data_IF_466819920391
#
_entry.id   IF_466819920391
#
_cell.length_a   1.000
_cell.length_b   1.000
_cell.length_c   1.000
_cell.angle_alpha   90.00
_cell.angle_beta   90.00
_cell.angle_gamma   90.00
#
_symmetry.space_group_name_H-M   'P 1'
#
loop_
_entity.id
_entity.type
_entity.pdbx_description
1 polymer ?
#
# COMPACT_ATOMS: atom_id res chain seq x y z
N UNK A 1 36.49 8.56 -14.18
CA UNK A 1 36.65 9.48 -13.39
C UNK A 1 35.51 10.48 -13.58
N UNK A 2 35.05 10.74 -14.97
CA UNK A 2 33.81 11.50 -15.41
C UNK A 2 32.13 11.08 -15.25
N UNK A 3 31.92 9.87 -15.28
CA UNK A 3 30.63 9.10 -14.32
C UNK A 3 30.52 9.58 -12.95
N UNK A 4 31.38 9.05 -12.22
CA UNK A 4 31.84 9.88 -11.09
C UNK A 4 31.35 11.21 -10.35
N UNK A 5 32.13 11.94 -11.27
CA UNK A 5 31.76 13.33 -10.94
C UNK A 5 30.34 13.80 -11.02
N UNK A 6 29.61 13.25 -12.43
CA UNK A 6 28.11 13.26 -13.07
C UNK A 6 27.35 12.61 -12.24
N UNK A 7 27.56 11.67 -11.45
CA UNK A 7 26.45 11.58 -10.50
C UNK A 7 26.17 12.10 -9.08
N UNK A 8 27.51 12.57 -8.58
CA UNK A 8 27.69 13.24 -7.42
C UNK A 8 27.07 14.79 -7.63
N UNK A 9 26.76 15.15 -8.94
CA UNK A 9 26.18 16.74 -9.70
C UNK A 9 24.62 16.39 -9.12
N UNK A 10 24.04 15.19 -9.45
CA UNK A 10 22.80 14.86 -9.96
C UNK A 10 22.30 13.40 -8.66
N UNK A 11 23.07 13.09 -7.38
CA UNK A 11 22.70 12.55 -6.81
C UNK A 11 21.10 12.58 -5.62
N UNK A 12 21.17 13.94 -5.66
CA UNK A 12 19.68 14.59 -4.87
C UNK A 12 18.51 14.06 -5.87
N UNK A 13 19.05 14.51 -6.71
CA UNK A 13 18.16 14.39 -8.07
C UNK A 13 17.28 12.70 -7.94
N UNK A 14 18.34 11.66 -8.17
CA UNK A 14 18.51 10.33 -8.16
C UNK A 14 17.70 9.71 -6.88
N UNK A 15 18.25 10.18 -5.50
CA UNK A 15 18.23 9.98 -4.90
C UNK A 15 16.82 10.33 -4.03
N UNK A 16 15.80 11.23 -4.52
CA UNK A 16 14.44 11.81 -4.28
C UNK A 16 13.83 10.74 -5.40
N UNK A 17 14.14 10.29 -6.30
CA UNK A 17 13.39 9.19 -7.19
C UNK A 17 12.98 7.84 -6.64
N UNK A 18 14.41 7.70 -5.49
CA UNK A 18 14.20 6.67 -4.68
C UNK A 18 13.30 6.54 -3.24
N UNK A 19 13.41 8.03 -2.82
CA UNK A 19 13.55 8.13 -1.69
C UNK A 19 11.39 7.54 -1.25
N UNK A 20 10.30 8.29 -1.71
CA UNK A 20 9.33 8.14 -1.71
C UNK A 20 8.87 6.54 -1.71
N UNK A 21 9.24 5.75 -2.50
CA UNK A 21 9.21 4.66 -2.87
C UNK A 21 9.86 3.38 -1.79
N UNK A 22 11.01 3.90 -1.19
CA UNK A 22 11.57 3.33 0.20
C UNK A 22 10.44 3.88 1.19
N UNK A 23 10.50 5.14 1.39
CA UNK A 23 9.61 5.23 2.29
C UNK A 23 8.66 4.64 2.71
N UNK A 24 7.80 4.36 1.46
CA UNK A 24 6.41 3.96 1.48
C UNK A 24 6.30 2.22 1.94
N UNK A 25 7.63 1.53 1.28
CA UNK A 25 8.02 0.58 1.70
C UNK A 25 8.34 0.16 3.23
N UNK A 26 9.55 1.40 3.85
CA UNK A 26 9.71 0.80 5.21
C UNK A 26 8.64 1.21 6.09
N UNK A 27 7.79 1.87 6.01
CA UNK A 27 6.31 1.85 6.58
C UNK A 27 5.62 0.70 6.42
N UNK A 28 5.39 -0.34 5.80
CA UNK A 28 5.08 -1.10 5.60
C UNK A 28 5.51 -2.35 5.23
N UNK A 29 6.86 -3.05 5.18
CA UNK A 29 8.12 -3.66 5.28
C UNK A 29 7.56 -4.88 6.17
N UNK A 30 6.13 -5.52 6.58
CA UNK A 30 5.72 -6.11 6.90
C UNK A 30 4.69 -6.67 5.86
N UNK A 31 3.99 -5.92 5.08
CA UNK A 31 3.16 -6.29 4.12
C UNK A 31 3.51 -6.32 2.71
N UNK A 32 4.87 -5.58 2.31
CA UNK A 32 5.17 -5.57 0.93
C UNK A 32 6.08 -6.21 0.91
N UNK A 33 6.14 -7.36 -0.85
CA UNK A 33 7.30 -7.62 -1.01
C UNK A 33 8.30 -6.86 -1.52
N UNK A 34 9.44 -6.87 -1.87
CA UNK A 34 10.87 -6.14 -2.64
C UNK A 34 10.12 -6.02 -4.12
N UNK A 35 9.61 -6.97 -4.68
CA UNK A 35 9.19 -6.95 -5.92
C UNK A 35 8.33 -5.95 -6.38
N UNK A 36 7.36 -5.66 -5.45
CA UNK A 36 6.57 -4.34 -5.73
C UNK A 36 7.29 -2.76 -5.73
N UNK A 37 8.63 -3.05 -5.48
CA UNK A 37 9.36 -2.17 -5.85
C UNK A 37 9.90 -1.43 -7.05
N UNK A 38 9.61 -2.78 -8.09
CA UNK A 38 10.62 -2.05 -9.10
C UNK A 38 10.38 -1.84 -10.07
N UNK A 39 8.49 -1.69 -10.33
CA UNK A 39 7.74 -0.62 -11.22
C UNK A 39 7.80 0.60 -10.96
N UNK A 40 7.31 0.85 -9.60
CA UNK A 40 7.63 1.93 -9.12
C UNK A 40 9.10 3.24 -8.96
N UNK A 41 9.97 1.97 -9.06
CA UNK A 41 11.35 2.57 -9.19
C UNK A 41 11.52 2.75 -10.73
N UNK A 42 11.41 1.85 -11.45
CA UNK A 42 11.74 2.13 -12.99
C UNK A 42 10.94 3.54 -13.13
N UNK A 43 9.48 3.61 -12.75
CA UNK A 43 8.99 4.75 -13.41
C UNK A 43 9.31 6.17 -13.05
N UNK A 44 9.98 6.56 -11.40
CA UNK A 44 10.26 7.20 -10.68
C UNK A 44 11.91 7.99 -11.57
N UNK A 45 13.17 6.64 -11.56
CA UNK A 45 14.03 6.35 -11.98
C UNK A 45 14.03 7.33 -13.67
N UNK A 46 13.24 6.73 -14.31
CA UNK A 46 12.55 7.20 -15.90
C UNK A 46 11.89 8.56 -15.70
N UNK A 47 11.37 8.74 -15.30
CA UNK A 47 10.80 10.79 -14.87
C UNK A 47 12.07 11.44 -14.39
N UNK A 48 12.54 11.33 -13.29
CA UNK A 48 13.86 11.78 -13.04
C UNK A 48 14.95 11.85 -14.36
N UNK A 49 15.60 10.88 -14.63
CA UNK A 49 16.23 11.01 -15.92
C UNK A 49 16.14 11.57 -16.92
N UNK A 50 14.54 11.66 -17.61
CA UNK A 50 13.92 12.72 -18.30
C UNK A 50 14.25 13.76 -17.85
N UNK A 51 13.75 14.35 -16.72
CA UNK A 51 14.04 15.51 -16.51
C UNK A 51 15.07 16.26 -16.28
N UNK A 52 16.27 15.63 -15.82
CA UNK A 52 17.65 16.00 -16.10
C UNK A 52 17.98 16.41 -17.45
N UNK A 53 17.66 15.17 -18.39
CA UNK A 53 17.99 15.31 -19.94
C UNK A 53 17.57 16.58 -20.70
N UNK A 54 16.49 16.52 -20.07
CA UNK A 54 15.41 17.74 -20.51
C UNK A 54 16.21 19.23 -20.08
N UNK A 55 15.86 19.20 -18.78
CA UNK A 55 16.53 20.34 -18.53
C UNK A 55 18.19 20.76 -18.60
N UNK A 56 19.09 19.47 -18.41
CA UNK A 56 20.42 19.69 -18.47
C UNK A 56 20.44 20.56 -20.06
N UNK A 57 19.79 20.23 -21.40
CA UNK A 57 19.82 20.64 -22.78
C UNK A 57 19.31 22.20 -22.37
N UNK A 58 18.39 22.64 -21.59
CA UNK A 58 17.56 23.71 -21.76
C UNK A 58 18.36 25.15 -21.24
N UNK A 59 19.64 24.46 -19.89
CA UNK A 59 20.42 25.15 -18.93
C UNK A 59 21.63 25.42 -19.18
N UNK A 60 22.16 24.20 -20.10
CA UNK A 60 23.28 23.90 -20.62
C UNK A 60 24.10 23.60 -19.12
N UNK A 61 23.70 23.09 -18.13
CA UNK A 61 24.62 22.50 -16.44
C UNK A 61 23.67 21.91 -15.94
N UNK A 62 24.20 20.45 -15.53
CA UNK A 62 24.00 19.40 -14.98
C UNK A 62 23.53 19.89 -13.31
N UNK A 63 23.95 20.39 -12.97
CA UNK A 63 23.78 20.95 -11.29
C UNK A 63 22.76 21.88 -11.43
N UNK A 64 22.85 22.54 -12.39
CA UNK A 64 21.19 23.58 -12.16
C UNK A 64 20.37 22.54 -12.17
N UNK A 65 20.27 22.07 -13.28
CA UNK A 65 19.12 21.19 -13.52
C UNK A 65 18.49 20.26 -12.87
N UNK A 66 19.59 19.84 -11.87
CA UNK A 66 19.74 18.75 -10.67
C UNK A 66 18.73 19.42 -9.73
N UNK A 67 18.74 20.63 -9.37
CA UNK A 67 18.04 21.36 -8.26
C UNK A 67 17.27 21.67 -8.68
N UNK A 68 16.84 22.05 -10.22
CA UNK A 68 15.76 22.41 -10.37
C UNK A 68 14.59 20.98 -10.28
N UNK A 69 14.98 20.42 -11.33
CA UNK A 69 14.43 18.50 -11.19
C UNK A 69 14.25 18.02 -10.14
N UNK A 70 15.05 18.26 -8.94
CA UNK A 70 14.67 18.05 -7.46
C UNK A 70 13.43 18.69 -7.34
N UNK A 71 13.68 20.03 -7.19
CA UNK A 71 12.41 20.55 -6.86
C UNK A 71 10.96 20.35 -7.28
N UNK A 72 11.31 20.28 -8.75
CA UNK A 72 10.13 19.86 -9.53
C UNK A 72 9.28 18.48 -9.07
N UNK A 73 10.29 17.47 -8.68
CA UNK A 73 10.08 15.85 -8.43
C UNK A 73 9.52 15.65 -7.07
N UNK A 74 9.97 16.77 -6.13
CA UNK A 74 8.94 16.94 -4.73
C UNK A 74 7.95 17.44 -4.33
N UNK A 75 7.66 18.39 -5.18
CA UNK A 75 6.81 18.96 -5.44
C UNK A 75 5.20 17.90 -5.90
N UNK A 76 5.87 16.97 -6.75
CA UNK A 76 5.07 16.05 -7.50
C UNK A 76 4.65 14.70 -6.46
N UNK A 77 5.74 14.46 -6.24
CA UNK A 77 5.59 13.34 -4.94
C UNK A 77 5.25 13.24 -3.36
N UNK A 78 5.77 14.86 -2.86
CA UNK A 78 5.38 14.66 -1.65
C UNK A 78 4.44 16.21 -1.00
N UNK A 79 2.83 15.97 -1.86
CA UNK A 79 1.87 16.92 -2.30
C UNK A 79 1.31 16.70 -1.39
N UNK A 80 0.46 15.43 -1.17
CA UNK A 80 -0.43 14.72 -0.59
C UNK A 80 -0.54 14.28 1.22
N UNK A 81 0.31 14.41 1.73
CA UNK A 81 0.70 14.37 2.96
C UNK A 81 0.89 16.30 3.77
N UNK A 82 1.09 17.18 2.80
CA UNK A 82 1.21 18.83 3.26
C UNK A 82 -0.76 19.19 2.49
N UNK A 83 -0.92 18.73 1.52
CA UNK A 83 -2.42 18.97 1.18
C UNK A 83 -2.92 19.00 2.61
N UNK A 84 -3.15 17.19 2.71
CA UNK A 84 -4.37 16.80 3.78
C UNK A 84 -4.31 17.96 5.05
N UNK A 85 -2.82 18.21 5.42
CA UNK A 85 -2.99 19.38 6.53
C UNK A 85 -3.45 20.91 6.60
N UNK A 86 -3.64 21.08 4.97
CA UNK A 86 -3.80 22.45 4.61
C UNK A 86 -5.51 22.58 4.22
N UNK A 87 -5.76 21.29 3.61
CA UNK A 87 -7.24 21.41 2.71
C UNK A 87 -8.10 19.72 3.47
N UNK A 88 -7.75 19.30 4.34
CA UNK A 88 -7.94 18.35 5.52
C UNK A 88 -7.72 16.95 4.40
N UNK A 89 -8.34 16.06 5.23
CA UNK A 89 -8.43 14.27 5.12
C UNK A 89 -9.38 14.02 5.05
N UNK A 90 -9.59 13.36 3.48
CA UNK A 90 -11.28 12.75 3.39
C UNK A 90 -10.65 11.49 3.52
N UNK A 91 -10.60 11.00 4.48
CA UNK A 91 -9.98 9.32 4.79
C UNK A 91 -8.58 8.40 4.30
N UNK A 92 -8.36 7.88 4.87
CA UNK A 92 -7.69 6.86 4.36
C UNK A 92 -5.66 7.56 3.99
N UNK A 93 -5.60 8.44 4.51
CA UNK A 93 -4.89 9.67 3.94
C UNK A 93 -4.70 10.25 2.41
N UNK A 94 -6.24 10.01 1.78
CA UNK A 94 -6.24 10.94 1.49
C UNK A 94 -6.68 12.52 1.37
N UNK A 95 -5.87 13.71 0.37
CA UNK A 95 -6.21 14.67 0.76
C UNK A 95 -7.57 15.25 0.15
N UNK A 96 -8.24 16.26 1.16
CA UNK A 96 -10.13 16.82 0.16
C UNK A 96 -8.73 17.44 -0.81
N UNK A 97 -9.91 17.09 -2.19
CA UNK A 97 -9.04 17.05 -3.31
C UNK A 97 -8.89 18.87 -3.45
N UNK A 98 -8.83 20.01 -3.67
CA UNK A 98 -8.49 21.35 -4.00
C UNK A 98 -7.48 21.78 -5.26
N UNK A 99 -8.03 21.73 -6.17
CA UNK A 99 -7.36 22.56 -7.49
C UNK A 99 -6.66 23.23 -7.25
N UNK A 100 -7.43 24.53 -6.53
CA UNK A 100 -6.62 25.72 -6.31
C UNK A 100 -5.26 25.29 -5.19
N UNK A 101 -5.48 24.68 -3.95
CA UNK A 101 -3.94 24.29 -3.65
C UNK A 101 -3.08 23.97 -4.50
N UNK A 102 -3.80 22.65 -5.22
CA UNK A 102 -2.64 22.26 -6.07
C UNK A 102 -1.76 22.97 -7.43
N UNK A 103 -2.89 23.81 -7.33
CA UNK A 103 -2.09 25.27 -8.41
C UNK A 103 -1.63 26.10 -8.02
N UNK A 104 -1.65 26.51 -6.36
CA UNK A 104 -0.66 27.35 -5.63
C UNK A 104 0.59 26.78 -5.52
N UNK A 105 0.81 24.84 -4.98
CA UNK A 105 1.51 24.53 -4.72
C UNK A 105 2.47 24.50 -5.86
N UNK A 106 2.28 23.98 -7.04
CA UNK A 106 2.80 23.77 -8.00
C UNK A 106 3.35 25.21 -8.99
N UNK A 107 2.65 26.33 -8.70
CA UNK A 107 3.02 27.51 -8.95
C UNK A 107 4.41 27.99 -8.38
N UNK A 108 4.32 28.01 -6.74
CA UNK A 108 5.01 28.17 -5.56
C UNK A 108 6.42 26.94 -6.10
N UNK A 109 6.65 25.52 -6.66
CA UNK A 109 7.68 24.89 -6.58
C UNK A 109 8.46 25.44 -7.76
N UNK A 110 7.29 25.52 -8.78
CA UNK A 110 7.90 25.22 -10.22
C UNK A 110 8.82 26.80 -10.72
N UNK A 111 7.76 28.17 -9.57
CA UNK A 111 9.07 29.31 -9.79
C UNK A 111 10.45 29.60 -8.71
N UNK A 112 10.52 28.31 -7.99
CA UNK A 112 11.44 27.98 -7.18
C UNK A 112 12.64 26.68 -8.09
N UNK A 113 12.11 26.10 -8.31
CA UNK A 113 12.55 25.29 -9.45
C UNK A 113 13.42 26.21 -11.01
N UNK A 114 12.28 26.94 -11.17
CA UNK A 114 12.85 28.03 -12.39
C UNK A 114 14.08 28.98 -11.85
N UNK A 115 13.77 29.64 -10.92
CA UNK A 115 15.04 30.12 -9.98
C UNK A 115 16.31 29.37 -9.44
N UNK A 116 16.28 27.86 -9.00
CA UNK A 116 17.77 27.06 -9.05
C UNK A 116 17.94 26.37 -10.48
N UNK A 117 17.20 26.62 -11.71
CA UNK A 117 17.89 26.05 -12.92
C UNK A 117 18.40 27.31 -13.75
N UNK A 118 18.09 28.60 -13.64
CA UNK A 118 18.41 29.62 -14.75
C UNK A 118 19.19 30.24 -14.08
N UNK A 119 18.90 30.60 -12.61
CA UNK A 119 19.36 32.17 -11.82
C UNK A 119 20.45 32.00 -10.97
N UNK A 120 20.39 30.50 -10.12
CA UNK A 120 21.57 30.25 -9.30
C UNK A 120 22.65 30.20 -9.81
N UNK A 121 23.68 30.89 -9.56
CA UNK A 121 24.94 31.46 -10.31
C UNK A 121 25.80 30.53 -9.71
N UNK A 122 26.12 30.01 -8.00
CA UNK A 122 26.77 29.27 -7.32
C UNK A 122 25.74 28.27 -6.53
N UNK A 123 26.13 26.95 -7.40
CA UNK A 123 24.89 25.25 -7.25
C UNK A 123 26.08 24.55 -5.96
N UNK A 124 27.30 24.86 -5.67
CA UNK A 124 28.10 23.96 -4.89
C UNK A 124 27.68 23.73 -3.21
N UNK A 125 27.02 24.78 -2.96
CA UNK A 125 26.47 24.83 -1.20
C UNK A 125 24.72 23.99 -1.11
N UNK A 126 24.34 24.29 -2.41
CA UNK A 126 22.80 23.80 -2.70
C UNK A 126 22.64 22.63 -2.99
N UNK A 127 23.92 22.54 -3.83
CA UNK A 127 24.34 20.92 -3.88
C UNK A 127 24.38 20.04 -3.05
N UNK A 128 25.65 20.61 -2.47
CA UNK A 128 26.10 19.54 -1.01
C UNK A 128 25.27 18.90 0.35
N UNK A 129 24.60 20.56 0.11
CA UNK A 129 23.18 20.40 1.39
C UNK A 129 22.27 19.09 0.81
N UNK A 130 21.59 19.41 -0.80
CA UNK A 130 20.30 18.43 -1.16
C UNK A 130 21.04 17.07 -1.13
N UNK A 131 22.37 17.06 -1.51
CA UNK A 131 23.14 15.56 -1.36
C UNK A 131 23.09 14.93 -0.07
N UNK A 132 23.69 15.69 0.80
CA UNK A 132 23.51 15.49 2.12
C UNK A 132 21.94 14.78 2.98
N UNK A 133 21.31 15.69 2.78
CA UNK A 133 19.92 15.64 3.12
C UNK A 133 19.18 14.32 2.70
N UNK A 134 19.33 14.31 1.38
CA UNK A 134 18.77 13.09 0.54
C UNK A 134 19.78 11.64 1.27
N UNK A 135 20.94 11.84 1.27
CA UNK A 135 21.69 10.82 2.01
C UNK A 135 20.97 10.26 3.50
N UNK A 136 21.52 11.29 4.19
CA UNK A 136 20.88 11.56 5.56
C UNK A 136 18.93 10.57 5.60
N UNK A 137 18.39 10.96 4.89
CA UNK A 137 17.06 10.52 4.85
C UNK A 137 16.79 8.99 3.94
N UNK A 138 17.49 8.91 3.19
CA UNK A 138 17.83 7.58 2.76
C UNK A 138 18.60 6.44 3.85
N UNK A 139 19.58 7.39 4.58
CA UNK A 139 19.97 6.38 5.58
C UNK A 139 19.43 5.96 6.73
N UNK A 140 18.24 6.60 7.18
CA UNK A 140 17.02 6.45 7.75
C UNK A 140 15.85 5.48 7.40
N UNK A 141 15.61 5.43 6.43
CA UNK A 141 15.04 4.51 6.08
C UNK A 141 15.39 3.32 5.78
N UNK A 142 17.00 3.02 5.49
CA UNK A 142 17.45 1.71 5.10
C UNK A 142 17.46 1.53 6.50
N UNK A 143 17.99 2.27 6.94
CA UNK A 143 18.14 1.64 8.96
C UNK A 143 16.95 1.19 9.46
N UNK A 144 15.24 1.70 9.13
CA UNK A 144 14.25 1.27 9.45
C UNK A 144 14.17 -0.14 8.99
N UNK A 145 13.90 -0.29 7.43
CA UNK A 145 14.46 -1.51 7.01
C UNK A 145 15.18 -2.55 7.70
N UNK A 146 16.04 -2.18 8.00
CA UNK A 146 17.10 -2.86 8.34
C UNK A 146 17.24 -3.38 9.70
N UNK A 147 16.73 -2.19 10.87
CA UNK A 147 15.78 -2.87 11.92
C UNK A 147 14.89 -3.75 11.80
N UNK A 148 13.89 -3.57 11.29
CA UNK A 148 12.83 -4.36 11.01
C UNK A 148 13.12 -5.99 10.65
N UNK A 149 14.36 -6.08 9.80
CA UNK A 149 14.42 -7.81 9.47
C UNK A 149 15.68 -7.91 10.17
N UNK A 150 16.38 -7.16 11.12
CA UNK A 150 17.14 -8.14 12.25
C UNK A 150 17.02 -8.19 13.62
N UNK A 151 15.82 -7.08 13.95
CA UNK A 151 15.30 -6.97 15.74
C UNK A 151 14.42 -7.22 15.66
N UNK A 152 12.96 -6.49 14.94
CA UNK A 152 11.95 -7.07 14.43
C UNK A 152 11.13 -7.70 13.66
N UNK A 153 11.53 -8.58 13.21
CA UNK A 153 10.35 -9.40 12.04
C UNK A 153 10.23 -10.40 13.18
N UNK A 154 9.09 -10.68 13.20
CA UNK A 154 8.65 -11.09 14.61
C UNK A 154 8.69 -12.59 14.27
N UNK A 155 9.47 -13.58 15.29
CA UNK A 155 8.56 -14.79 15.33
C UNK A 155 7.64 -14.93 16.42
N UNK A 156 6.48 -14.33 16.20
CA UNK A 156 5.53 -14.02 16.72
C UNK A 156 4.48 -15.01 16.61
N UNK A 157 4.50 -16.55 17.08
CA UNK A 157 3.57 -17.39 16.92
C UNK A 157 2.39 -16.93 16.70
N UNK A 158 1.60 -16.47 15.62
CA UNK A 158 0.36 -16.75 15.50
C UNK A 158 0.08 -18.31 15.30
N UNK A 159 -0.39 -18.69 16.07
CA UNK A 159 -1.14 -19.94 16.00
C UNK A 159 -2.60 -20.29 16.14
N UNK A 160 -3.24 -20.88 15.06
CA UNK A 160 -4.90 -21.44 14.69
C UNK A 160 -4.96 -22.22 16.29
N UNK A 161 -6.20 -21.69 16.51
CA UNK A 161 -6.59 -23.10 17.73
C UNK A 161 -7.69 -23.88 16.71
N UNK A 162 -7.45 -24.95 15.65
CA UNK A 162 -8.03 -25.79 15.22
C UNK A 162 -7.90 -27.29 15.42
N UNK A 163 -6.71 -27.22 16.23
CA UNK A 163 -6.61 -29.02 16.87
C UNK A 163 -7.82 -30.37 16.83
N UNK A 164 -8.58 -29.51 17.12
CA UNK A 164 -9.77 -30.79 17.52
C UNK A 164 -9.96 -30.71 16.09
N UNK A 165 -10.32 -30.17 15.17
CA UNK A 165 -10.88 -30.25 13.98
C UNK A 165 -10.47 -31.53 13.12
N UNK A 166 -11.02 -32.46 13.22
CA UNK A 166 -11.14 -33.74 12.11
C UNK A 166 -11.77 -33.48 10.49
N UNK A 167 -10.85 -33.56 10.01
CA UNK A 167 -10.89 -33.16 8.59
C UNK A 167 -11.27 -34.94 7.70
N UNK A 168 -12.65 -35.74 8.52
CA UNK A 168 -13.15 -36.79 7.99
C UNK A 168 -13.47 -36.39 6.88
N UNK A 169 -13.60 -36.13 5.84
CA UNK A 169 -14.57 -35.29 4.76
C UNK A 169 -14.83 -36.87 3.77
N UNK A 170 -15.83 -37.54 4.13
CA UNK A 170 -16.42 -38.45 2.90
C UNK A 170 -16.21 -37.75 1.80
N UNK A 171 -15.67 -38.09 0.82
CA UNK A 171 -15.74 -37.21 -0.56
C UNK A 171 -16.90 -37.00 -0.78
N UNK A 172 -17.92 -35.88 -1.51
CA UNK A 172 -19.23 -35.61 -1.74
C UNK A 172 -19.35 -36.26 -3.01
N UNK A 173 -20.73 -37.14 -3.36
CA UNK A 173 -20.93 -37.71 -4.19
C UNK A 173 -21.45 -36.40 -5.51
N UNK A 174 -21.33 -35.28 -5.06
CA UNK A 174 -21.59 -33.81 -6.13
C UNK A 174 -20.51 -32.79 -5.39
N UNK A 175 -19.63 -32.17 -6.27
CA UNK A 175 -18.50 -31.14 -5.97
C UNK A 175 -19.76 -29.98 -6.36
N UNK A 176 -20.57 -29.25 -5.47
CA UNK A 176 -21.02 -27.92 -6.20
C UNK A 176 -20.04 -26.97 -6.22
N UNK A 177 -19.97 -25.71 -7.04
CA UNK A 177 -19.02 -24.80 -6.92
C UNK A 177 -19.73 -23.69 -5.81
N UNK A 178 -18.57 -23.48 -4.88
CA UNK A 178 -18.45 -22.97 -3.51
C UNK A 178 -17.98 -21.14 -3.56
N UNK A 179 -18.58 -20.03 -3.34
CA UNK A 179 -18.60 -18.57 -3.78
C UNK A 179 -18.25 -18.27 -2.12
N UNK A 180 -17.44 -17.99 -1.80
CA UNK A 180 -16.64 -16.91 -0.47
C UNK A 180 -16.84 -15.91 -0.88
N UNK A 181 -17.83 -14.72 -0.57
CA UNK A 181 -17.89 -13.49 -0.57
C UNK A 181 -17.55 -12.78 0.58
N UNK A 182 -16.52 -11.71 0.93
CA UNK A 182 -16.57 -10.86 2.24
C UNK A 182 -16.56 -9.49 1.11
N UNK A 183 -17.39 -8.64 2.01
CA UNK A 183 -17.46 -7.63 1.96
C UNK A 183 -16.72 -6.75 3.19
N UNK A 184 -16.08 -5.81 2.16
CA UNK A 184 -15.29 -4.97 3.94
C UNK A 184 -16.07 -3.81 4.42
N UNK A 185 -15.92 -3.89 5.52
CA UNK A 185 -16.52 -2.99 6.68
C UNK A 185 -18.13 -2.90 6.14
N UNK A 186 -18.92 -3.92 5.71
CA UNK A 186 -20.01 -3.98 6.37
C UNK A 186 -20.56 -4.65 7.53
N UNK A 187 -21.61 -3.88 7.76
CA UNK A 187 -22.30 -3.99 9.02
C UNK A 187 -23.51 -4.87 9.44
N UNK A 188 -23.59 -5.35 10.34
CA UNK A 188 -24.83 -6.13 10.39
C UNK A 188 -26.07 -4.92 10.82
N UNK A 189 -27.23 -5.51 10.39
CA UNK A 189 -28.65 -4.62 10.44
C UNK A 189 -28.77 -3.73 11.57
N UNK A 190 -28.24 -4.76 12.92
CA UNK A 190 -28.28 -3.86 13.89
C UNK A 190 -27.70 -2.56 14.26
N UNK A 191 -25.88 -2.52 14.04
CA UNK A 191 -25.34 -1.82 14.10
C UNK A 191 -25.27 -0.93 12.59
N UNK A 192 -26.23 -0.67 11.40
CA UNK A 192 -26.80 -0.37 10.79
C UNK A 192 -27.48 0.60 10.82
N UNK A 193 -28.91 0.01 11.76
CA UNK A 193 -30.03 0.83 12.48
C UNK A 193 -29.70 1.74 13.52
N UNK A 194 -28.51 0.97 15.01
CA UNK A 194 -28.48 1.98 15.90
C UNK A 194 -27.33 3.06 15.87
N UNK A 195 -26.49 2.89 14.84
CA UNK A 195 -25.43 4.06 14.56
C UNK A 195 -25.35 4.57 13.65
N UNK A 196 -26.26 4.07 12.55
CA UNK A 196 -26.28 5.25 11.21
C UNK A 196 -27.72 5.42 10.67
N UNK A 197 -28.31 4.72 11.89
CA UNK A 197 -29.97 5.14 11.22
C UNK A 197 -30.28 4.90 10.01
N UNK A 198 -30.01 3.31 9.38
CA UNK A 198 -29.79 3.10 8.05
C UNK A 198 -31.03 1.56 8.59
N UNK A 199 -31.90 1.29 7.31
CA UNK A 199 -32.83 0.27 7.36
C UNK A 199 -31.57 -0.54 6.80
N UNK A 200 -31.68 -1.54 6.27
CA UNK A 200 -31.19 -2.96 5.59
C UNK A 200 -32.07 -3.81 5.53
N UNK A 201 -33.48 -3.92 6.03
CA UNK A 201 -34.20 -5.02 6.39
C UNK A 201 -34.45 -5.29 4.99
N UNK A 202 -34.08 -4.31 3.82
CA UNK A 202 -34.57 -5.00 1.95
C UNK A 202 -33.46 -6.10 1.72
N UNK A 203 -32.50 -5.33 2.18
CA UNK A 203 -31.12 -6.66 1.59
C UNK A 203 -31.54 -7.83 2.23
N UNK A 204 -31.56 -7.88 3.57
CA UNK A 204 -31.84 -9.33 4.12
C UNK A 204 -32.92 -10.06 4.12
N UNK A 205 -34.16 -9.08 3.43
CA UNK A 205 -35.41 -10.18 3.16
C UNK A 205 -34.68 -10.19 1.36
N UNK A 206 -35.02 -9.96 1.07
CA UNK A 206 -33.90 -10.38 -0.10
C UNK A 206 -33.73 -11.72 -0.42
N UNK A 207 -32.22 -11.59 0.46
CA UNK A 207 -31.71 -13.07 0.70
C UNK A 207 -32.33 -14.34 1.34
N UNK A 208 -33.18 -13.74 2.25
CA UNK A 208 -33.79 -14.80 3.01
C UNK A 208 -35.36 -15.08 1.62
N UNK A 209 -35.73 -14.66 1.12
CA UNK A 209 -36.63 -14.71 -0.16
C UNK A 209 -35.91 -15.66 -1.11
N UNK A 210 -34.92 -15.84 -1.45
CA UNK A 210 -33.91 -16.80 -3.00
C UNK A 210 -33.19 -17.72 -1.33
N UNK A 211 -33.85 -18.12 -0.37
CA UNK A 211 -33.33 -19.28 0.38
C UNK A 211 -31.61 -19.16 1.00
N UNK A 212 -31.35 -17.94 1.16
CA UNK A 212 -30.23 -17.96 1.77
C UNK A 212 -30.68 -18.08 3.32
N UNK A 213 -29.50 -18.93 4.42
CA UNK A 213 -29.69 -18.50 5.69
C UNK A 213 -29.06 -17.41 6.27
N UNK A 214 -29.81 -16.27 7.06
CA UNK A 214 -29.43 -15.72 7.67
C UNK A 214 -28.77 -15.49 8.98
N UNK A 215 -27.80 -15.73 9.10
CA UNK A 215 -27.15 -15.88 10.46
C UNK A 215 -27.48 -14.61 11.38
N UNK A 216 -27.91 -13.81 11.89
CA UNK A 216 -28.26 -12.66 12.60
C UNK A 216 -27.79 -12.33 13.48
N UNK A 217 -27.54 -13.09 14.28
CA UNK A 217 -25.98 -13.20 15.36
C UNK A 217 -25.27 -13.33 15.26
N UNK A 218 -24.60 -13.33 14.28
CA UNK A 218 -23.24 -13.73 14.17
C UNK A 218 -22.28 -12.75 14.48
N UNK A 219 -21.08 -12.84 15.03
CA UNK A 219 -20.37 -11.92 15.11
C UNK A 219 -18.74 -12.24 14.85
N UNK A 220 -18.02 -11.57 14.39
CA UNK A 220 -16.94 -11.31 13.85
C UNK A 220 -15.88 -12.19 15.33
N UNK A 221 -14.66 -12.59 15.01
CA UNK A 221 -14.01 -13.19 16.33
C UNK A 221 -13.05 -12.30 16.23
N UNK A 222 -12.74 -11.43 15.00
CA UNK A 222 -11.97 -9.98 15.18
C UNK A 222 -12.23 -8.68 14.90
N UNK A 223 -12.05 -8.05 15.10
CA UNK A 223 -12.20 -6.34 14.49
C UNK A 223 -11.58 -6.00 13.50
N UNK A 224 -10.39 -6.51 13.19
CA UNK A 224 -9.04 -6.04 12.02
C UNK A 224 -9.68 -7.31 10.93
N UNK A 225 -9.20 -6.74 10.11
CA UNK A 225 -9.96 -7.46 8.50
C UNK A 225 -8.56 -8.45 8.78
N UNK A 226 -7.06 -7.94 8.85
CA UNK A 226 -6.35 -9.89 8.79
C UNK A 226 -6.57 -11.10 9.79
N UNK A 227 -7.06 -10.73 11.10
CA UNK A 227 -7.43 -11.20 12.28
C UNK A 227 -8.73 -12.42 11.66
N UNK A 228 -9.87 -11.15 11.32
CA UNK A 228 -10.76 -12.07 11.02
C UNK A 228 -10.83 -12.66 9.87
N UNK A 229 -9.57 -12.65 8.45
CA UNK A 229 -9.44 -13.78 7.14
C UNK A 229 -8.74 -14.86 7.88
N UNK A 230 -7.78 -14.32 8.29
CA UNK A 230 -6.79 -15.33 8.81
C UNK A 230 -7.27 -16.36 9.90
N UNK A 231 -8.34 -16.21 11.00
CA UNK A 231 -9.32 -17.00 11.67
C UNK A 231 -10.66 -17.69 10.74
N UNK A 232 -11.32 -16.99 9.61
CA UNK A 232 -12.15 -17.72 9.20
C UNK A 232 -11.52 -18.55 8.37
N UNK A 233 -10.47 -18.17 7.65
CA UNK A 233 -9.72 -19.38 6.50
C UNK A 233 -9.02 -20.49 7.09
N UNK A 234 -8.63 -20.32 8.30
CA UNK A 234 -8.41 -21.75 8.90
C UNK A 234 -9.43 -22.38 9.94
N UNK A 235 -10.58 -21.81 9.78
CA UNK A 235 -11.69 -22.24 10.97
C UNK A 235 -11.33 -22.54 12.42
N UNK A 236 -10.64 -21.56 13.00
CA UNK A 236 -10.16 -21.82 14.27
C UNK A 236 -9.73 -19.80 15.06
N UNK A 237 -10.19 -19.97 15.80
CA UNK A 237 -9.62 -18.75 16.88
C UNK A 237 -7.80 -18.73 16.89
N UNK A 238 -7.42 -17.59 16.82
CA UNK A 238 -6.07 -16.98 16.89
C UNK A 238 -5.86 -16.71 18.55
N UNK A 239 -4.27 -17.40 18.68
CA UNK A 239 -3.58 -16.60 19.48
C UNK A 239 -2.06 -16.39 19.45
N UNK A 240 -1.70 -15.63 19.89
CA UNK A 240 -0.65 -14.48 19.77
C UNK A 240 -0.11 -15.05 20.82
N UNK A 241 1.34 -15.81 20.77
CA UNK A 241 2.06 -16.37 21.82
C UNK A 241 1.92 -15.94 23.23
N UNK A 242 2.71 -16.43 24.64
CA UNK A 242 2.70 -16.31 25.26
C UNK A 242 3.28 -14.74 26.04
N UNK A 243 4.12 -14.58 25.33
CA UNK A 243 4.41 -12.94 25.32
C UNK A 243 3.32 -12.02 24.16
N UNK A 244 2.40 -11.84 25.04
CA UNK A 244 1.82 -10.35 24.94
C UNK A 244 2.87 -9.29 24.52
N UNK A 245 3.22 -9.27 23.95
CA UNK A 245 4.33 -8.35 24.00
C UNK A 245 3.41 -7.16 23.31
N UNK A 246 3.35 -5.63 23.56
CA UNK A 246 2.72 -4.35 23.11
C UNK A 246 3.27 -4.67 21.76
N UNK A 247 4.33 -5.60 20.95
CA UNK A 247 5.45 -5.22 20.00
C UNK A 247 4.99 -6.43 19.22
N UNK A 248 3.28 -6.64 18.92
CA UNK A 248 2.65 -7.21 17.82
C UNK A 248 3.22 -6.46 16.28
N UNK A 249 4.46 -6.76 16.22
CA UNK A 249 5.35 -6.05 14.96
C UNK A 249 4.92 -6.74 13.69
N UNK A 250 3.92 -6.50 12.95
CA UNK A 250 3.56 -6.94 11.79
C UNK A 250 2.79 -7.71 11.22
N UNK A 251 1.66 -7.93 10.19
CA UNK A 251 0.91 -8.40 10.07
C UNK A 251 1.38 -9.45 8.77
N UNK A 252 2.51 -9.99 8.60
CA UNK A 252 2.93 -10.97 8.42
C UNK A 252 2.45 -12.36 8.39
N UNK A 253 2.63 -13.21 9.52
CA UNK A 253 1.63 -13.93 10.05
C UNK A 253 0.48 -14.11 9.70
N UNK A 254 -0.25 -13.22 9.85
CA UNK A 254 -1.82 -13.38 9.06
C UNK A 254 -1.79 -13.03 7.82
N UNK A 255 -1.12 -12.60 7.02
CA UNK A 255 -0.83 -12.72 5.64
C UNK A 255 -0.61 -14.08 5.20
N UNK A 256 0.27 -14.62 5.72
CA UNK A 256 1.03 -15.95 5.66
C UNK A 256 -0.50 -16.86 5.95
N UNK A 257 -1.04 -16.61 7.00
CA UNK A 257 -2.26 -17.67 7.21
C UNK A 257 -3.30 -17.63 6.47
N UNK A 258 -3.40 -16.64 5.62
CA UNK A 258 -4.67 -16.25 4.65
C UNK A 258 -4.41 -16.91 3.45
N UNK A 259 -2.72 -16.36 2.92
CA UNK A 259 -2.53 -17.04 1.74
C UNK A 259 -2.37 -18.52 1.91
N UNK A 260 -1.85 -19.30 2.56
CA UNK A 260 -1.81 -20.48 2.81
C UNK A 260 -2.46 -21.13 4.05
N UNK A 261 -4.12 -21.25 3.46
CA UNK A 261 -5.22 -21.03 4.34
C UNK A 261 -5.82 -22.93 4.56
N UNK A 262 -6.24 -23.30 5.35
CA UNK A 262 -6.84 -24.50 5.54
C UNK A 262 -8.02 -24.81 4.77
N UNK A 263 -9.06 -23.99 4.30
CA UNK A 263 -10.00 -23.94 3.84
C UNK A 263 -9.61 -24.68 2.60
N UNK A 264 -9.10 -23.43 1.81
CA UNK A 264 -8.80 -23.48 0.65
C UNK A 264 -7.53 -24.77 0.36
N UNK A 265 -6.74 -25.17 1.30
CA UNK A 265 -5.78 -27.00 1.08
C UNK A 265 -6.72 -27.86 0.73
N UNK A 266 -8.33 -27.58 1.96
CA UNK A 266 -9.06 -28.80 1.79
C UNK A 266 -10.12 -28.90 0.60
N UNK A 267 -10.12 -28.07 0.44
CA UNK A 267 -10.89 -27.95 -1.13
C UNK A 267 -10.32 -28.43 -2.48
N UNK A 268 -9.02 -27.90 -2.18
CA UNK A 268 -7.90 -28.38 -3.04
C UNK A 268 -7.84 -29.69 -3.20
N UNK A 269 -8.01 -30.91 -2.17
CA UNK A 269 -7.52 -32.10 -1.99
C UNK A 269 -8.83 -33.12 -2.51
N UNK A 270 -10.34 -32.09 -2.51
CA UNK A 270 -11.56 -32.90 -2.89
C UNK A 270 -11.20 -32.42 -4.45
N UNK A 271 -10.30 -32.02 -5.15
CA UNK A 271 -10.64 -31.77 -6.50
C UNK A 271 -11.03 -30.44 -7.13
N UNK A 272 -11.43 -29.70 -6.34
CA UNK A 272 -11.83 -27.93 -6.33
C UNK A 272 -10.43 -26.83 -6.89
N UNK A 273 -11.18 -26.54 -7.81
CA UNK A 273 -10.19 -25.52 -8.93
C UNK A 273 -10.12 -23.98 -7.93
N UNK A 274 -9.18 -23.08 -7.55
CA UNK A 274 -9.24 -22.43 -7.13
C UNK A 274 -9.16 -20.90 -7.74
N UNK A 275 -10.30 -20.11 -7.95
CA UNK A 275 -10.20 -18.74 -8.39
C UNK A 275 -10.48 -17.39 -6.96
N UNK A 276 -9.65 -16.19 -7.95
CA UNK A 276 -9.57 -15.45 -7.05
C UNK A 276 -9.75 -14.36 -7.85
N UNK A 277 -9.95 -12.85 -7.28
CA UNK A 277 -10.20 -11.86 -7.81
C UNK A 277 -9.21 -10.80 -7.21
N UNK A 278 -9.11 -10.05 -7.89
CA UNK A 278 -7.93 -8.88 -7.36
C UNK A 278 -8.87 -8.06 -6.61
N UNK A 279 -8.56 -7.44 -4.85
CA UNK A 279 -9.41 -6.83 -3.67
C UNK A 279 -8.92 -5.35 -3.99
N UNK A 280 -7.43 -5.44 -4.12
CA UNK A 280 -7.10 -4.08 -4.03
C UNK A 280 -6.27 -3.89 -2.48
N UNK A 281 -6.52 -5.22 -2.23
CA UNK A 281 -5.93 -5.17 -0.69
C UNK A 281 -4.98 -6.62 -0.24
N UNK A 282 -3.35 -6.31 -0.50
CA UNK A 282 -2.44 -7.30 -0.61
C UNK A 282 -2.77 -8.54 0.18
N UNK A 283 -3.42 -8.56 1.08
CA UNK A 283 -3.36 -10.08 1.93
C UNK A 283 -4.53 -10.82 1.21
N UNK A 284 -5.27 -10.26 0.31
CA UNK A 284 -6.26 -10.71 -0.52
C UNK A 284 -6.03 -10.95 -1.94
N UNK A 285 -4.78 -10.34 -2.10
CA UNK A 285 -4.30 -10.41 -3.46
C UNK A 285 -3.96 -12.10 -4.09
N UNK A 286 -4.54 -12.99 -3.75
CA UNK A 286 -4.58 -14.24 -3.96
C UNK A 286 -3.87 -14.89 -5.02
N UNK A 287 -2.24 -14.57 -5.28
CA UNK A 287 -1.63 -14.59 -6.75
C UNK A 287 -1.66 -16.33 -6.92
N UNK A 288 -1.56 -17.42 -5.90
CA UNK A 288 -1.21 -18.46 -6.15
C UNK A 288 -2.43 -19.33 -6.14
N UNK A 289 -3.67 -18.80 -6.88
CA UNK A 289 -4.92 -20.27 -7.11
C UNK A 289 -4.81 -19.84 -8.57
N UNK A 290 -5.02 -21.08 -8.64
CA UNK A 290 -5.60 -21.39 -10.04
C UNK A 290 -5.65 -21.02 -11.11
N UNK A 291 -6.64 -19.73 -10.58
CA UNK A 291 -6.94 -18.40 -11.53
C UNK A 291 -7.21 -17.53 -10.78
N UNK A 292 -6.79 -16.46 -11.20
CA UNK A 292 -6.67 -14.78 -10.76
C UNK A 292 -6.50 -14.11 -11.82
N UNK A 293 -7.99 -12.81 -11.49
CA UNK A 293 -8.44 -12.14 -12.64
C UNK A 293 -8.10 -10.94 -11.82
N UNK A 294 -8.30 -9.79 -12.94
CA UNK A 294 -8.35 -8.25 -12.05
C UNK A 294 -6.74 -7.74 -11.52
N UNK A 295 -5.65 -8.42 -11.95
CA UNK A 295 -4.17 -7.56 -11.78
C UNK A 295 -4.47 -6.47 -12.51
N UNK A 296 -4.59 -5.10 -12.18
CA UNK A 296 -4.31 -4.06 -12.80
C UNK A 296 -3.31 -3.27 -11.98
N UNK A 297 -2.29 -2.50 -12.79
CA UNK A 297 -1.33 -1.48 -12.23
C UNK A 297 -1.54 -0.59 -11.35
N UNK A 298 -2.97 -0.54 -11.38
CA UNK A 298 -3.48 0.71 -10.63
C UNK A 298 -4.08 0.23 -9.01
N UNK A 299 -4.51 -1.06 -9.45
CA UNK A 299 -4.99 -1.50 -8.76
C UNK A 299 -4.68 -2.11 -7.17
N UNK A 300 -3.53 -1.92 -7.26
CA UNK A 300 -2.04 -2.39 -6.66
C UNK A 300 -2.01 -1.29 -5.06
N UNK A 301 -2.41 -1.93 -4.32
CA UNK A 301 -2.15 -1.35 -2.98
C UNK A 301 -1.00 -0.25 -2.55
N UNK A 302 0.14 -0.73 -3.05
CA UNK A 302 1.30 0.00 -2.98
C UNK A 302 1.37 1.12 -3.97
N UNK A 303 0.70 1.08 -5.22
CA UNK A 303 0.61 2.62 -5.92
C UNK A 303 -0.51 3.36 -5.51
N UNK A 304 -1.20 2.77 -4.86
CA UNK A 304 -2.26 3.85 -4.65
C UNK A 304 -2.02 4.17 -3.20
N UNK A 305 -0.92 4.12 -2.44
CA UNK A 305 0.04 4.06 -1.29
C UNK A 305 0.39 5.33 -1.70
N UNK A 306 1.54 4.99 -2.95
CA UNK A 306 2.13 5.96 -3.63
C UNK A 306 1.18 7.32 -4.21
N UNK A 307 0.66 6.66 -4.92
CA UNK A 307 -0.55 7.92 -5.60
C UNK A 307 -1.09 8.90 -4.37
N UNK A 308 -1.30 8.63 -3.43
CA UNK A 308 -2.17 9.35 -2.21
C UNK A 308 -1.53 10.58 -1.80
N UNK A 309 0.13 10.42 -2.06
CA UNK A 309 1.25 10.87 -1.45
C UNK A 309 1.19 12.15 -2.28
N UNK A 310 1.27 11.77 -3.94
CA UNK A 310 1.47 13.22 -5.24
C UNK A 310 0.40 14.23 -5.14
N UNK A 311 0.40 14.84 -5.93
CA UNK A 311 -0.65 15.61 -6.78
C UNK A 311 -1.24 15.14 -6.93
N UNK A 312 -1.22 13.98 -7.68
CA UNK A 312 -2.60 12.97 -8.57
C UNK A 312 -3.84 12.93 -7.60
N UNK A 313 -3.62 13.43 -6.21
CA UNK A 313 -4.13 12.85 -5.35
C UNK A 313 -5.23 14.06 -5.12
N UNK A 314 -4.99 15.45 -5.77
CA UNK A 314 -5.83 16.35 -5.79
C UNK A 314 -6.97 16.54 -6.99
N UNK A 315 -6.47 15.42 -7.81
CA UNK A 315 -7.52 14.95 -9.17
C UNK A 315 -8.15 13.88 -7.84
N UNK A 316 -9.68 13.84 -8.57
CA UNK A 316 -10.64 13.11 -7.98
C UNK A 316 -10.20 11.89 -8.70
N UNK A 317 -9.80 10.92 -7.98
CA UNK A 317 -9.05 9.67 -8.88
C UNK A 317 -10.23 8.48 -8.31
N UNK A 318 -11.62 8.45 -8.32
CA UNK A 318 -12.25 7.96 -7.93
C UNK A 318 -13.22 8.04 -6.47
N UNK A 319 -14.22 8.42 -6.66
CA UNK A 319 -15.24 8.11 -5.37
C UNK A 319 -14.92 6.41 -5.33
N UNK A 320 -14.53 6.47 -3.94
CA UNK A 320 -13.87 4.78 -2.87
C UNK A 320 -15.41 4.90 -1.99
#
# INVERSE_FOLDING_TARGET
MQIKKAFIRCFHSLGLAVLPILGVFAENVDKFVVAELVLPLILSLSTVIIGLILFSRLTGDLERSALGVSVLFFSAMYYGPVASVFVGEAGFGWPVPNGCFAAAWLIFWGIEAYLLAFKVKNTEALRIFANVFVAVLLFFIMYRVLNYHLLMKPTAEVSVLNSDLRLDAKTPAELPDIYYIILDSYAGNDTLRDLYGYDNSEFTNFLTEQGFFLASRSRTNYPLTYFSLASSLNMGYLITGSQHSPAFHGFSPLVDLIADNLVTKSLKKLGYQTIAFSSGYMATEMKQFDRYFGDSLINREFLSMLTRKTVAASCVIGNW
#
